data_IF_011327036674
#
_entry.id   IF_011327036674
#
_cell.length_a   1.000
_cell.length_b   1.000
_cell.length_c   1.000
_cell.angle_alpha   90.00
_cell.angle_beta   90.00
_cell.angle_gamma   90.00
#
_symmetry.space_group_name_H-M   'P 1'
#
loop_
_entity.id
_entity.type
_entity.pdbx_description
1 polymer ?
#
# COMPACT_ATOMS: atom_id res chain seq x y z
N UNK A 1 -8.62 12.79 -4.71
CA UNK A 1 -9.69 13.97 -4.66
C UNK A 1 -10.75 13.49 -4.84
N UNK A 2 -11.31 12.69 -5.32
CA UNK A 2 -12.99 12.02 -6.26
C UNK A 2 -13.37 11.65 -4.83
N UNK A 3 -13.18 10.67 -4.00
CA UNK A 3 -13.57 10.40 -2.45
C UNK A 3 -14.23 11.47 -1.90
N UNK A 4 -13.26 12.87 -1.80
CA UNK A 4 -13.64 14.13 -1.13
C UNK A 4 -14.11 14.52 -1.49
N UNK A 5 -14.32 15.04 -2.48
CA UNK A 5 -15.79 15.60 -3.54
C UNK A 5 -17.34 14.79 -3.16
N UNK A 6 -17.28 13.75 -3.59
CA UNK A 6 -18.49 12.62 -3.68
C UNK A 6 -18.60 12.51 -2.21
N UNK A 7 -18.19 12.71 -0.69
CA UNK A 7 -18.41 12.89 0.67
C UNK A 7 -18.90 14.33 0.91
N UNK A 8 -18.28 15.64 0.63
CA UNK A 8 -19.10 16.52 0.13
C UNK A 8 -20.75 16.78 -0.51
N UNK A 9 -20.28 16.22 -1.36
CA UNK A 9 -21.93 16.15 -1.89
C UNK A 9 -22.74 15.39 -0.77
N UNK A 10 -22.38 14.63 -0.34
CA UNK A 10 -23.23 13.33 0.98
C UNK A 10 -23.40 14.41 2.17
N UNK A 11 -22.44 15.14 2.35
CA UNK A 11 -22.78 15.91 3.44
C UNK A 11 -21.68 15.44 4.54
N UNK A 12 -20.87 15.51 4.41
CA UNK A 12 -19.41 15.18 4.82
C UNK A 12 -18.91 16.15 5.91
N UNK A 13 -18.82 16.06 7.14
CA UNK A 13 -18.70 17.30 8.13
C UNK A 13 -17.08 18.04 7.75
N UNK A 14 -17.26 19.15 7.93
CA UNK A 14 -15.90 20.09 7.54
C UNK A 14 -14.93 19.71 8.38
N UNK A 15 -14.82 19.26 9.68
CA UNK A 15 -13.92 18.25 10.17
C UNK A 15 -12.87 17.08 10.21
N UNK A 16 -14.32 16.13 9.48
CA UNK A 16 -13.85 15.08 8.60
C UNK A 16 -12.60 15.58 7.16
N UNK A 17 -13.64 16.78 6.55
CA UNK A 17 -13.25 17.15 5.19
C UNK A 17 -11.51 17.48 5.61
N UNK A 18 -11.20 18.21 6.95
CA UNK A 18 -10.43 18.76 7.41
C UNK A 18 -9.31 17.68 7.84
N UNK A 19 -9.65 16.57 8.27
CA UNK A 19 -8.48 15.33 8.62
C UNK A 19 -7.95 15.12 7.18
N UNK A 20 -8.92 14.66 6.15
CA UNK A 20 -8.81 14.10 5.34
C UNK A 20 -7.35 14.99 4.22
N UNK A 21 -7.81 15.93 4.13
CA UNK A 21 -7.23 17.08 3.50
C UNK A 21 -5.68 17.21 4.42
N UNK A 22 -5.18 17.21 5.54
CA UNK A 22 -4.45 17.04 6.59
C UNK A 22 -3.46 15.93 5.78
N UNK A 23 -4.49 15.00 5.96
CA UNK A 23 -3.42 13.49 5.78
C UNK A 23 -2.86 13.56 4.02
N UNK A 24 -3.84 13.97 3.52
CA UNK A 24 -3.09 14.22 1.87
C UNK A 24 -2.07 14.96 1.65
N UNK A 25 -2.01 16.36 2.04
CA UNK A 25 -0.76 17.45 2.79
C UNK A 25 0.09 16.66 3.27
N UNK A 26 -0.16 15.50 3.87
CA UNK A 26 1.50 14.84 4.67
C UNK A 26 2.16 13.42 3.71
N UNK A 27 1.27 13.35 2.43
CA UNK A 27 1.98 12.30 2.11
C UNK A 27 2.50 12.46 1.14
N UNK A 28 3.58 13.47 0.69
CA UNK A 28 4.50 13.65 -0.09
C UNK A 28 5.72 13.30 1.52
N UNK A 29 5.77 14.15 2.12
CA UNK A 29 6.47 13.54 3.79
C UNK A 29 6.72 11.96 4.31
N UNK A 30 5.72 11.69 3.68
CA UNK A 30 5.19 10.05 4.45
C UNK A 30 5.98 9.18 3.04
N UNK A 31 5.87 9.69 2.11
CA UNK A 31 6.63 9.33 0.94
C UNK A 31 8.30 9.28 0.85
N UNK A 32 8.71 10.02 1.12
CA UNK A 32 9.90 10.42 1.37
C UNK A 32 10.54 9.84 2.65
N UNK A 33 9.93 9.42 3.73
CA UNK A 33 10.10 8.51 5.11
C UNK A 33 10.11 7.09 4.15
N UNK A 34 9.04 6.50 3.26
CA UNK A 34 9.10 5.42 2.67
C UNK A 34 10.72 5.23 1.50
N UNK A 35 10.75 6.33 0.65
CA UNK A 35 11.98 6.00 0.18
C UNK A 35 13.25 6.09 0.58
N UNK A 36 13.33 6.11 2.02
CA UNK A 36 14.56 6.30 2.99
C UNK A 36 14.93 5.03 3.09
N UNK A 37 14.26 4.02 3.38
CA UNK A 37 14.10 2.60 3.20
C UNK A 37 15.11 1.79 2.20
N UNK A 38 15.03 2.66 0.94
CA UNK A 38 15.54 1.68 -0.35
C UNK A 38 16.67 1.23 -0.05
N UNK A 39 17.46 1.15 0.86
CA UNK A 39 18.73 0.41 0.91
C UNK A 39 18.50 -1.12 1.56
N UNK A 40 17.34 -0.73 2.89
CA UNK A 40 16.94 -1.71 3.43
C UNK A 40 15.82 -2.78 2.84
N UNK A 41 15.50 -2.64 2.49
CA UNK A 41 14.44 -2.74 1.06
C UNK A 41 15.25 -4.03 0.01
N UNK A 42 16.42 -3.53 -0.48
CA UNK A 42 17.12 -4.20 -1.57
C UNK A 42 17.99 -4.85 -0.59
N UNK A 43 18.17 -4.90 0.63
CA UNK A 43 19.41 -5.98 1.44
C UNK A 43 18.18 -6.85 1.57
N UNK A 44 17.39 -7.15 2.03
CA UNK A 44 16.25 -7.99 2.38
C UNK A 44 15.55 -9.04 0.95
N UNK A 45 16.03 -7.95 -0.23
CA UNK A 45 15.88 -8.54 -1.11
C UNK A 45 16.88 -9.64 -1.95
N UNK A 46 17.68 -9.71 -1.23
CA UNK A 46 19.00 -10.99 -1.25
C UNK A 46 17.87 -11.90 -0.64
N UNK A 47 17.18 -11.97 0.32
CA UNK A 47 16.42 -13.43 0.79
C UNK A 47 15.70 -14.01 -0.40
N UNK A 48 14.89 -13.33 -1.37
CA UNK A 48 14.18 -13.84 -2.35
C UNK A 48 14.62 -14.08 -3.34
N UNK A 49 16.19 -14.04 -3.90
CA UNK A 49 16.49 -14.32 -5.25
C UNK A 49 16.17 -15.55 -5.86
N UNK A 50 16.07 -16.99 -4.74
CA UNK A 50 16.14 -18.16 -4.83
C UNK A 50 14.79 -18.91 -4.39
N UNK A 51 13.46 -17.72 -3.84
CA UNK A 51 12.18 -18.01 -3.71
C UNK A 51 11.39 -18.23 -5.22
N UNK A 52 10.57 -19.58 -4.79
CA UNK A 52 9.83 -19.53 -6.32
C UNK A 52 8.32 -19.38 -5.52
N UNK A 53 8.39 -18.60 -4.50
CA UNK A 53 6.92 -18.67 -3.89
C UNK A 53 7.12 -17.65 -3.05
N UNK A 54 5.85 -16.29 -2.94
CA UNK A 54 5.93 -15.70 -1.99
C UNK A 54 4.69 -15.57 -1.42
N UNK A 55 4.18 -15.01 -0.45
CA UNK A 55 2.80 -14.78 0.11
C UNK A 55 2.72 -13.21 0.44
N UNK A 56 1.40 -12.36 0.33
CA UNK A 56 1.21 -11.10 0.78
C UNK A 56 -0.03 -11.29 1.53
N UNK A 57 0.43 -10.96 2.98
CA UNK A 57 -1.19 -10.88 3.61
C UNK A 57 -1.53 -9.50 3.87
N UNK A 58 -2.64 -9.11 3.91
CA UNK A 58 -3.77 -7.79 4.10
C UNK A 58 -4.74 -7.92 4.19
N UNK A 59 -5.01 -6.77 5.40
CA UNK A 59 -6.24 -6.82 6.07
C UNK A 59 -7.27 -5.78 5.66
N UNK A 60 -8.28 -5.36 5.61
CA UNK A 60 -9.10 -4.29 5.16
C UNK A 60 -8.74 -3.48 4.07
N UNK A 61 -8.36 -2.12 4.32
CA UNK A 61 -7.83 -1.17 3.38
C UNK A 61 -6.37 -1.63 2.99
N UNK A 62 -5.93 -2.62 3.58
CA UNK A 62 -4.70 -3.22 2.85
C UNK A 62 -4.64 -4.53 1.97
N UNK A 63 -5.56 -5.18 2.12
CA UNK A 63 -6.13 -6.43 1.27
C UNK A 63 -5.36 -5.83 -0.17
N UNK A 64 -6.27 -4.81 -0.64
CA UNK A 64 -5.57 -4.54 -1.97
C UNK A 64 -4.51 -3.75 -2.01
N UNK A 65 -3.68 -3.38 -0.94
CA UNK A 65 -2.36 -3.25 -1.09
C UNK A 65 -1.47 -3.90 -1.31
N UNK A 66 -1.62 -5.50 -0.46
CA UNK A 66 -1.15 -6.67 -0.38
C UNK A 66 -1.15 -7.81 -1.78
N UNK A 67 -2.47 -7.71 -3.04
CA UNK A 67 -2.70 -7.67 -3.87
C UNK A 67 -1.94 -6.93 -5.17
N UNK A 68 -1.61 -5.64 -5.02
CA UNK A 68 -1.07 -5.05 -5.98
C UNK A 68 0.70 -5.61 -5.68
N UNK A 69 0.90 -5.38 -4.24
CA UNK A 69 2.91 -5.99 -3.94
C UNK A 69 2.89 -7.42 -4.78
N UNK A 70 1.75 -8.80 -4.20
CA UNK A 70 1.86 -9.98 -5.24
C UNK A 70 2.19 -9.67 -6.69
N UNK A 71 1.02 -8.88 -7.45
CA UNK A 71 0.84 -8.51 -8.61
C UNK A 71 2.68 -7.73 -9.16
N UNK A 72 2.71 -6.91 -8.39
CA UNK A 72 4.43 -6.59 -9.05
C UNK A 72 5.53 -7.75 -8.90
N UNK A 73 5.35 -8.37 -8.00
CA UNK A 73 6.69 -9.17 -7.81
C UNK A 73 6.49 -10.19 -8.36
N UNK A 74 5.51 -10.72 -8.67
CA UNK A 74 5.08 -11.68 -10.24
C UNK A 74 5.24 -11.57 -11.52
N UNK A 75 4.98 -10.15 -11.80
CA UNK A 75 5.32 -9.12 -13.01
C UNK A 75 6.90 -9.54 -13.48
N UNK A 76 7.23 -8.68 -12.53
CA UNK A 76 8.81 -8.44 -12.90
C UNK A 76 10.12 -9.71 -12.59
N UNK A 77 9.26 -10.17 -11.25
CA UNK A 77 10.72 -11.58 -10.84
C UNK A 77 10.45 -13.19 -11.38
N UNK A 78 8.88 -12.79 -11.95
CA UNK A 78 8.55 -14.61 -11.91
C UNK A 78 8.43 -15.34 -10.79
N UNK A 79 8.27 -14.69 -9.72
CA UNK A 79 7.74 -15.33 -8.54
C UNK A 79 6.65 -15.45 -8.92
N UNK A 80 6.36 -16.74 -8.04
CA UNK A 80 4.90 -16.85 -8.22
C UNK A 80 4.30 -16.67 -7.11
N UNK A 81 3.89 -15.19 -6.60
CA UNK A 81 3.24 -14.50 -5.62
C UNK A 81 1.81 -14.36 -6.08
N UNK A 82 0.76 -14.67 -4.68
CA UNK A 82 -0.20 -14.52 -4.20
C UNK A 82 -0.41 -13.49 -2.87
N UNK A 83 -2.07 -13.43 -2.84
CA UNK A 83 -2.28 -12.34 -1.43
C UNK A 83 -3.34 -12.82 -1.30
N UNK A 84 -3.52 -13.25 0.17
CA UNK A 84 -4.60 -13.16 0.57
C UNK A 84 -5.26 -12.93 2.23
N UNK A 85 -6.62 -12.19 2.06
CA UNK A 85 -7.12 -11.76 2.93
C UNK A 85 -7.23 -12.08 4.25
N UNK A 86 -6.50 -11.53 5.50
CA UNK A 86 -6.34 -12.06 6.41
C UNK A 86 -7.27 -12.29 7.79
N UNK A 87 -8.34 -13.29 7.83
CA UNK A 87 -9.54 -13.19 8.75
C UNK A 87 -9.02 -13.37 10.16
N UNK A 88 -9.76 -13.33 11.34
CA UNK A 88 -9.76 -13.03 12.85
C UNK A 88 -10.04 -14.98 13.24
#
# INVERSE_FOLDING_TARGET
>A
MLTLILGRYHGLSSAAENTINNSLRALPESLDAVMALEDQIIAMAEDFDQKEHALFLGRGIHYPVAMEGALKLKEISYIHAEAILQEN
#
